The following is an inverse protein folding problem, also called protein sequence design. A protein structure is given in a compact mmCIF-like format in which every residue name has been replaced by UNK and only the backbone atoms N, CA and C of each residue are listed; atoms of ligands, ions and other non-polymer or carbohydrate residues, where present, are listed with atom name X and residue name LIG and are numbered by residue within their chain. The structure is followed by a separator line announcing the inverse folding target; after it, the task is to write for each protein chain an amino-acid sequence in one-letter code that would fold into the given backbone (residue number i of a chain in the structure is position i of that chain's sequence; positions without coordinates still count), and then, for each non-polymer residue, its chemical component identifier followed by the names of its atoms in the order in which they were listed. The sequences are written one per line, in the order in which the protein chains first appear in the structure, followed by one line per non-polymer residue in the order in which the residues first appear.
data_IF_168143634180
#
_entry.id   IF_168143634180
#
_cell.length_a   1.000
_cell.length_b   1.000
_cell.length_c   1.000
_cell.angle_alpha   90.00
_cell.angle_beta   90.00
_cell.angle_gamma   90.00
#
_symmetry.space_group_name_H-M   'P 1'
#
loop_
_entity.id
_entity.type
_entity.pdbx_description
1 polymer ?
#
# COMPACT_ATOMS: atom_id res chain seq x y z
N UNK A 1 1.98 -4.65 -5.55
CA UNK A 1 1.35 -6.37 -5.40
C UNK A 1 3.40 -6.69 -4.58
N UNK A 2 4.43 -6.31 -5.50
CA UNK A 2 5.44 -6.98 -5.40
C UNK A 2 6.32 -6.09 -3.35
N UNK A 3 6.10 -4.80 -2.97
CA UNK A 3 5.69 -4.17 -1.98
C UNK A 3 5.18 -5.45 -0.57
N UNK A 4 3.61 -5.91 -0.66
CA UNK A 4 3.38 -6.74 -0.35
C UNK A 4 4.06 -8.30 -0.35
N UNK A 5 4.43 -8.34 -1.52
CA UNK A 5 5.13 -9.84 -1.88
C UNK A 5 6.42 -9.94 -0.75
N UNK A 6 7.16 -8.85 -0.92
CA UNK A 6 8.39 -8.30 0.60
C UNK A 6 7.98 -8.62 1.84
N UNK A 7 7.06 -7.99 2.42
CA UNK A 7 6.56 -8.03 3.72
C UNK A 7 5.72 -9.39 4.33
N UNK A 8 5.16 -10.38 3.23
CA UNK A 8 4.62 -11.09 3.30
C UNK A 8 6.13 -12.39 3.29
N UNK A 9 7.36 -12.60 2.79
CA UNK A 9 8.07 -13.34 3.14
C UNK A 9 9.27 -13.51 4.13
N UNK A 10 8.78 -12.10 4.80
CA UNK A 10 9.74 -12.08 5.84
C UNK A 10 10.80 -11.94 5.83
N UNK A 11 11.76 -11.50 4.52
CA UNK A 11 12.83 -11.05 4.17
C UNK A 11 13.50 -12.10 3.55
N UNK A 12 12.39 -13.03 2.48
CA UNK A 12 12.75 -14.19 1.74
C UNK A 12 12.79 -13.85 0.82
N UNK A 13 13.77 -14.16 -0.31
CA UNK A 13 13.81 -13.90 -1.62
C UNK A 13 12.41 -14.04 -2.32
N UNK A 14 12.24 -13.00 -3.13
CA UNK A 14 10.76 -13.07 -3.62
C UNK A 14 11.90 -13.56 -5.25
N UNK A 15 10.60 -14.29 -6.10
CA UNK A 15 10.36 -14.03 -7.63
C UNK A 15 8.82 -13.91 -8.01
N UNK A 16 9.14 -12.69 -8.60
CA UNK A 16 7.67 -12.21 -9.26
C UNK A 16 7.68 -13.18 -11.19
N UNK A 17 7.19 -14.17 -10.79
CA UNK A 17 6.59 -14.95 -12.23
C UNK A 17 5.35 -14.21 -13.15
N UNK A 18 5.48 -13.52 -14.04
CA UNK A 18 4.82 -12.86 -14.87
C UNK A 18 4.47 -13.12 -16.31
N UNK A 19 3.42 -13.02 -16.79
CA UNK A 19 3.05 -13.26 -18.09
C UNK A 19 2.51 -11.99 -18.78
N UNK A 20 3.73 -11.44 -19.56
CA UNK A 20 2.96 -10.34 -20.23
C UNK A 20 1.66 -11.02 -21.39
N UNK A 21 0.74 -10.51 -20.98
CA UNK A 21 -0.43 -10.18 -22.51
C UNK A 21 0.04 -9.98 -23.68
N UNK A 22 -0.65 -10.43 -24.73
CA UNK A 22 -0.57 -9.96 -25.94
C UNK A 22 -1.10 -8.36 -26.37
N UNK A 23 -0.04 -7.52 -26.85
CA UNK A 23 -0.02 -6.38 -27.06
C UNK A 23 -0.06 -6.33 -28.59
N UNK A 24 -1.40 -5.10 -28.60
CA UNK A 24 -1.17 -4.71 -30.04
C UNK A 24 0.07 -4.36 -30.71
N UNK A 25 0.81 -3.86 -30.31
CA UNK A 25 2.20 -3.14 -30.76
C UNK A 25 3.06 -3.88 -30.04
N UNK A 26 4.25 -5.06 -30.51
CA UNK A 26 4.90 -5.86 -30.32
C UNK A 26 6.23 -4.78 -29.84
N UNK A 27 7.19 -3.82 -30.67
CA UNK A 27 8.00 -3.24 -29.98
C UNK A 27 7.91 -2.29 -28.47
N UNK A 28 6.39 -2.00 -28.33
CA UNK A 28 6.25 -1.66 -26.54
C UNK A 28 6.89 -2.74 -25.42
N UNK A 29 6.87 -3.68 -25.68
CA UNK A 29 7.82 -5.11 -24.99
C UNK A 29 8.71 -4.93 -24.44
N UNK A 30 10.05 -4.49 -25.08
CA UNK A 30 10.99 -3.72 -24.97
C UNK A 30 11.31 -2.79 -23.48
N UNK A 31 10.15 -1.77 -23.77
CA UNK A 31 10.44 -0.82 -22.56
C UNK A 31 9.42 -1.43 -21.22
N UNK A 32 8.70 -1.83 -21.67
CA UNK A 32 7.78 -2.27 -20.15
C UNK A 32 8.47 -3.79 -19.76
N UNK A 33 9.35 -4.56 -20.36
CA UNK A 33 9.65 -4.97 -19.56
C UNK A 33 11.51 -4.85 -18.85
N UNK A 34 11.78 -3.88 -19.21
CA UNK A 34 12.64 -2.79 -18.81
C UNK A 34 12.22 -2.50 -17.58
N UNK A 35 11.10 -1.64 -17.91
CA UNK A 35 10.42 -1.28 -16.34
C UNK A 35 10.27 -2.59 -15.77
N UNK A 36 9.32 -3.93 -16.25
CA UNK A 36 9.24 -4.74 -15.24
C UNK A 36 10.13 -5.36 -14.36
N UNK A 37 11.75 -5.17 -14.44
CA UNK A 37 12.77 -6.16 -14.28
C UNK A 37 13.21 -5.02 -13.07
N UNK A 38 13.45 -3.99 -13.91
CA UNK A 38 13.74 -2.07 -12.73
C UNK A 38 12.77 -2.62 -11.51
N UNK A 39 11.42 -2.61 -11.75
CA UNK A 39 10.69 -2.53 -10.85
C UNK A 39 10.66 -3.85 -9.73
N UNK A 40 11.08 -4.81 -10.00
CA UNK A 40 11.44 -5.91 -9.52
C UNK A 40 12.75 -5.45 -8.40
N UNK A 41 13.58 -5.32 -9.31
CA UNK A 41 14.87 -5.04 -8.51
C UNK A 41 14.94 -4.41 -7.41
N UNK A 42 14.17 -3.20 -7.77
CA UNK A 42 14.31 -2.20 -6.86
C UNK A 42 12.94 -2.44 -5.48
N UNK A 43 11.93 -3.43 -5.56
CA UNK A 43 11.63 -4.31 -4.40
C UNK A 43 12.24 -5.61 -4.36
N UNK A 44 13.43 -6.01 -4.09
CA UNK A 44 13.97 -6.74 -3.78
C UNK A 44 13.55 -7.94 -4.38
N UNK A 45 12.85 -8.15 -5.58
CA UNK A 45 12.20 -9.33 -6.40
C UNK A 45 13.35 -9.66 -7.49
N UNK A 46 13.23 -10.94 -8.04
CA UNK A 46 13.27 -11.17 -9.36
C UNK A 46 12.71 -11.97 -10.26
N UNK A 47 12.37 -10.86 -11.14
CA UNK A 47 11.84 -10.87 -12.32
C UNK A 47 11.95 -12.18 -13.14
N UNK A 48 10.58 -13.22 -13.53
CA UNK A 48 11.00 -14.13 -14.41
C UNK A 48 9.33 -14.29 -15.15
N UNK A 49 10.16 -13.89 -16.46
CA UNK A 49 9.16 -14.04 -17.46
C UNK A 49 8.76 -15.69 -18.17
N UNK A 50 7.72 -16.34 -18.09
CA UNK A 50 7.36 -17.20 -18.68
C UNK A 50 6.73 -17.52 -20.21
N UNK A 51 7.74 -17.62 -20.90
CA UNK A 51 6.62 -17.58 -22.57
C UNK A 51 5.34 -18.60 -22.25
N UNK A 52 4.23 -17.54 -22.30
CA UNK A 52 2.80 -18.49 -22.43
C UNK A 52 2.86 -19.58 -23.23
N UNK A 53 2.62 -20.53 -22.57
CA UNK A 53 2.40 -21.72 -23.84
C UNK A 53 0.97 -21.68 -24.41
N UNK A 54 0.72 -20.52 -24.95
CA UNK A 54 -0.72 -20.12 -25.64
C UNK A 54 -0.98 -20.94 -26.69
N UNK A 55 -0.27 -21.69 -27.35
CA UNK A 55 -0.34 -22.94 -28.56
C UNK A 55 0.25 -21.84 -29.68
N UNK A 56 1.02 -21.12 -29.65
CA UNK A 56 1.73 -20.20 -30.64
C UNK A 56 2.62 -20.88 -31.15
N UNK A 57 2.35 -21.14 -32.32
CA UNK A 57 3.70 -21.83 -33.45
C UNK A 57 5.02 -21.23 -32.90
N UNK A 58 6.39 -22.30 -32.71
CA UNK A 58 7.68 -21.90 -32.60
C UNK A 58 7.90 -20.45 -33.61
N UNK A 59 7.30 -20.61 -34.72
CA UNK A 59 8.27 -19.28 -35.37
C UNK A 59 7.34 -18.60 -35.38
N UNK A 60 6.21 -18.11 -34.32
CA UNK A 60 5.50 -17.38 -34.13
C UNK A 60 5.93 -16.63 -32.61
N UNK A 61 6.81 -17.29 -31.54
CA UNK A 61 7.01 -17.17 -30.87
C UNK A 61 8.05 -16.33 -30.92
N UNK A 62 9.49 -16.80 -31.72
CA UNK A 62 10.48 -16.02 -31.97
C UNK A 62 10.25 -14.52 -32.74
N UNK A 63 9.25 -14.49 -33.56
CA UNK A 63 9.09 -12.96 -33.76
C UNK A 63 8.40 -12.28 -32.84
N UNK A 64 7.39 -12.49 -32.16
CA UNK A 64 6.72 -12.03 -30.81
C UNK A 64 7.50 -11.42 -29.51
N UNK A 65 8.20 -12.62 -29.64
CA UNK A 65 8.96 -12.69 -28.17
C UNK A 65 10.68 -11.59 -28.29
N UNK A 66 10.67 -11.51 -29.34
CA UNK A 66 12.35 -10.86 -29.68
C UNK A 66 12.06 -9.46 -29.03
N UNK A 67 11.02 -8.37 -29.30
CA UNK A 67 11.19 -7.54 -28.41
C UNK A 67 11.12 -7.10 -27.06
N UNK A 68 10.58 -8.41 -26.70
CA UNK A 68 10.69 -8.87 -24.98
C UNK A 68 12.21 -9.16 -24.46
N UNK A 69 12.70 -10.27 -25.37
CA UNK A 69 13.96 -10.62 -24.83
C UNK A 69 14.80 -10.08 -25.30
N UNK A 70 14.91 -8.99 -26.33
CA UNK A 70 15.87 -8.00 -26.55
C UNK A 70 16.33 -6.92 -25.01
N UNK A 71 14.47 -6.63 -24.57
CA UNK A 71 14.63 -6.07 -23.59
C UNK A 71 14.91 -6.36 -22.01
N UNK A 72 14.87 -7.62 -22.26
CA UNK A 72 14.93 -8.58 -20.75
C UNK A 72 16.92 -8.68 -20.91
N UNK A 73 17.71 -8.88 -22.02
CA UNK A 73 19.19 -8.49 -22.51
C UNK A 73 19.42 -7.69 -22.36
N UNK A 74 18.89 -6.46 -22.63
CA UNK A 74 19.47 -4.98 -22.57
C UNK A 74 19.43 -4.90 -20.63
N UNK A 75 18.15 -4.82 -20.09
CA UNK A 75 18.33 -4.54 -18.84
C UNK A 75 18.90 -5.57 -18.24
N UNK A 76 19.46 -6.95 -18.28
CA UNK A 76 20.53 -7.49 -17.34
C UNK A 76 21.68 -7.49 -17.64
N UNK A 77 21.92 -7.27 -19.12
CA UNK A 77 23.07 -6.50 -19.17
C UNK A 77 23.34 -5.22 -18.45
N UNK A 78 22.98 -4.18 -18.04
CA UNK A 78 22.96 -3.26 -17.08
C UNK A 78 23.26 -3.89 -16.16
N UNK A 79 22.15 -4.71 -15.64
CA UNK A 79 22.22 -5.53 -13.88
C UNK A 79 23.39 -5.40 -13.50
N UNK A 80 24.48 -6.75 -14.66
CA UNK A 80 25.34 -7.29 -14.89
C UNK A 80 26.38 -6.07 -14.49
N UNK A 81 26.69 -5.03 -15.39
CA UNK A 81 27.57 -3.68 -15.36
C UNK A 81 27.24 -3.13 -14.43
N UNK A 82 26.21 -3.02 -13.65
CA UNK A 82 26.13 -2.50 -12.17
C UNK A 82 26.23 -3.43 -11.07
N UNK A 83 26.68 -4.67 -11.64
CA UNK A 83 25.93 -5.88 -9.96
C UNK A 83 26.33 -5.44 -8.56
N UNK A 84 28.06 -4.28 -8.37
CA UNK A 84 28.01 -3.71 -7.33
C UNK A 84 27.36 -2.52 -6.15
N UNK A 85 26.53 -2.21 -6.98
CA UNK A 85 25.49 -1.26 -6.60
C UNK A 85 23.95 -2.09 -6.25
N UNK A 86 23.73 -3.19 -6.42
CA UNK A 86 22.25 -4.12 -5.91
C UNK A 86 23.28 -5.00 -4.84
N UNK A 87 24.60 -5.61 -5.20
CA UNK A 87 24.49 -6.43 -3.83
C UNK A 87 24.32 -6.19 -2.63
N UNK A 88 23.92 -6.35 -1.42
CA UNK A 88 23.57 -5.73 -0.53
C UNK A 88 22.71 -4.34 -0.11
N UNK A 89 22.25 -4.04 -0.57
CA UNK A 89 21.19 -3.05 -0.99
C UNK A 89 19.79 -3.41 0.06
N UNK A 90 19.38 -2.51 0.80
CA UNK A 90 18.32 -2.41 0.95
C UNK A 90 17.11 -1.47 0.50
N UNK A 91 16.07 -1.91 0.98
CA UNK A 91 14.96 -1.16 0.60
C UNK A 91 14.98 -0.40 1.41
N UNK A 92 14.25 1.43 1.38
CA UNK A 92 14.82 2.90 1.87
C UNK A 92 13.03 2.89 1.64
N UNK A 93 12.38 3.36 3.23
CA UNK A 93 11.32 3.83 3.23
C UNK A 93 11.19 3.93 4.55
N UNK A 94 10.34 5.24 4.75
CA UNK A 94 9.92 5.49 5.92
C UNK A 94 8.47 5.82 6.58
N UNK A 95 7.51 5.67 5.88
CA UNK A 95 6.66 5.01 5.87
C UNK A 95 5.79 3.52 5.86
N UNK A 96 5.11 3.59 6.69
CA UNK A 96 4.45 1.52 6.40
C UNK A 96 3.55 1.68 6.05
N UNK A 97 2.55 1.30 5.39
CA UNK A 97 0.91 0.68 4.85
C UNK A 97 0.79 -0.74 5.46
N UNK A 98 -0.37 -0.73 6.71
CA UNK A 98 -0.46 -2.10 6.57
C UNK A 98 -1.63 -2.38 5.39
N UNK A 99 -1.02 -4.15 5.01
CA UNK A 99 -1.27 -4.74 3.68
C UNK A 99 -1.91 -6.16 4.73
N UNK A 100 -3.45 -6.10 5.26
CA UNK A 100 -3.37 -7.17 6.19
C UNK A 100 -4.17 -8.30 5.49
N UNK A 101 -3.67 -9.26 6.01
CA UNK A 101 -4.32 -10.92 5.07
C UNK A 101 -5.29 -11.52 6.11
N UNK A 102 -5.49 -10.88 7.09
CA UNK A 102 -6.55 -11.09 7.92
C UNK A 102 -7.90 -10.50 7.53
N UNK A 103 -7.24 -9.59 7.39
CA UNK A 103 -8.86 -8.83 6.44
C UNK A 103 -9.91 -8.90 5.50
N UNK A 104 -8.25 -9.52 4.65
CA UNK A 104 -9.21 -10.65 3.33
C UNK A 104 -9.86 -11.82 3.61
N UNK A 105 -9.25 -12.52 4.86
CA UNK A 105 -9.21 -13.62 4.74
C UNK A 105 -10.94 -13.66 5.79
N UNK A 106 -11.13 -11.88 6.41
CA UNK A 106 -12.17 -11.92 6.82
C UNK A 106 -13.44 -11.42 6.19
N UNK A 107 -12.93 -10.94 4.53
CA UNK A 107 -13.95 -10.46 3.71
C UNK A 107 -14.49 -9.15 3.94
N UNK A 108 -13.19 -8.27 4.74
CA UNK A 108 -13.94 -6.95 5.43
C UNK A 108 -13.11 -6.17 4.09
N UNK A 109 -13.19 -5.22 3.91
CA UNK A 109 -12.52 -4.10 2.71
C UNK A 109 -11.34 -3.35 3.50
N UNK A 110 -10.58 -3.02 2.83
CA UNK A 110 -9.13 -2.52 2.97
C UNK A 110 -8.65 -2.20 1.67
N UNK A 111 -7.85 -0.60 1.83
CA UNK A 111 -7.26 -0.21 0.51
C UNK A 111 -5.91 -0.19 0.57
N UNK A 112 -5.14 -0.86 0.57
CA UNK A 112 -3.26 -0.87 0.90
C UNK A 112 -3.13 -0.22 -0.93
N UNK A 113 -3.40 -1.31 -1.14
CA UNK A 113 -2.83 -0.82 -2.75
C UNK A 113 -3.49 0.16 -3.27
N UNK A 114 -4.38 0.92 -2.80
CA UNK A 114 -4.51 1.83 -3.18
C UNK A 114 -4.13 3.57 -2.72
N UNK A 115 -3.71 3.39 -1.43
CA UNK A 115 -3.24 4.11 -0.60
C UNK A 115 -1.32 4.15 -1.17
N UNK A 116 -1.05 2.58 -1.57
CA UNK A 116 0.14 2.54 -2.14
C UNK A 116 0.58 2.72 -3.39
N UNK A 117 -0.45 3.28 -4.14
CA UNK A 117 -0.68 3.93 -5.65
C UNK A 117 -0.24 5.16 -5.56
N UNK A 118 -1.70 5.80 -4.32
CA UNK A 118 -1.27 7.17 -4.21
C UNK A 118 0.22 7.66 -3.72
N UNK A 119 0.85 6.75 -2.67
CA UNK A 119 2.07 7.60 -2.49
C UNK A 119 3.28 7.10 -3.21
N UNK A 120 3.59 6.43 -4.09
CA UNK A 120 4.11 5.96 -5.65
C UNK A 120 3.58 6.99 -6.22
N UNK A 121 2.60 7.70 -6.32
CA UNK A 121 2.14 8.73 -7.74
C UNK A 121 2.74 10.49 -7.38
N UNK A 122 2.83 10.30 -5.92
CA UNK A 122 3.75 11.71 -4.71
C UNK A 122 5.26 11.39 -4.70
N UNK A 123 5.72 10.50 -4.89
CA UNK A 123 6.99 9.86 -5.12
C UNK A 123 7.24 9.55 -3.36
N UNK A 124 6.95 8.79 -2.53
CA UNK A 124 6.92 8.97 -0.91
C UNK A 124 7.26 7.55 -0.86
N UNK A 125 8.52 7.10 0.07
CA UNK A 125 9.05 5.44 -0.24
C UNK A 125 8.43 5.09 1.21
N UNK A 126 7.72 3.82 0.70
CA UNK A 126 6.86 2.96 1.14
C UNK A 126 7.15 1.82 1.22
N UNK A 127 6.94 0.75 2.06
CA UNK A 127 6.85 -0.26 2.44
C UNK A 127 5.75 -1.01 2.93
N UNK A 128 5.11 -2.29 2.76
CA UNK A 128 4.13 -3.07 2.89
C UNK A 128 4.22 -4.11 3.82
N UNK A 129 3.69 -3.50 5.52
CA UNK A 129 3.43 -4.50 6.74
C UNK A 129 3.09 -5.96 6.75
N UNK A 130 2.76 -6.50 7.09
CA UNK A 130 2.11 -8.16 7.29
C UNK A 130 1.19 -8.01 8.68
N UNK A 131 -0.04 -8.28 9.04
CA UNK A 131 -0.58 -8.92 10.65
C UNK A 131 0.18 -9.12 11.59
N UNK A 132 1.63 -9.84 10.69
CA UNK A 132 2.59 -10.46 12.00
C UNK A 132 3.50 -9.62 12.19
N UNK A 133 3.72 -8.58 11.52
CA UNK A 133 4.52 -7.36 11.91
C UNK A 133 3.99 -6.68 12.76
N UNK A 134 2.81 -6.77 12.44
CA UNK A 134 2.17 -5.66 13.46
C UNK A 134 1.82 -6.44 15.10
N UNK A 135 1.95 -7.48 15.24
CA UNK A 135 1.75 -7.95 16.22
C UNK A 135 3.20 -8.65 16.89
N UNK A 136 4.74 -8.44 16.09
CA UNK A 136 6.14 -8.77 16.36
C UNK A 136 6.17 -7.26 17.08
N UNK A 137 5.88 -6.08 15.79
CA UNK A 137 6.34 -4.52 16.68
C UNK A 137 7.78 -4.19 16.19
N UNK A 138 8.60 -4.59 16.17
CA UNK A 138 10.08 -5.08 16.27
C UNK A 138 10.53 -3.70 14.53
N UNK A 139 9.64 -4.31 13.63
CA UNK A 139 9.64 -3.61 12.28
C UNK A 139 9.03 -1.98 12.74
N UNK A 140 8.66 -1.66 13.02
CA UNK A 140 7.49 -0.72 13.43
C UNK A 140 8.54 0.65 13.45
N UNK A 141 9.67 0.06 14.52
CA UNK A 141 10.80 1.45 14.83
C UNK A 141 11.82 1.68 13.49
N UNK A 142 11.53 0.97 12.58
CA UNK A 142 11.99 1.71 11.14
C UNK A 142 11.60 2.89 10.34
N UNK A 143 10.56 3.08 10.79
CA UNK A 143 9.29 3.98 10.00
C UNK A 143 8.69 5.00 10.56
N UNK A 144 9.39 6.07 10.72
CA UNK A 144 8.15 7.22 10.29
C UNK A 144 7.04 7.67 10.72
N UNK A 145 6.30 7.11 10.06
CA UNK A 145 4.49 6.63 9.59
C UNK A 145 4.39 5.54 9.74
N UNK A 146 3.04 5.11 9.90
CA UNK A 146 2.46 3.98 10.17
C UNK A 146 1.17 4.54 9.08
N UNK A 147 0.69 3.77 7.98
CA UNK A 147 -0.77 3.89 7.88
C UNK A 147 -1.38 2.76 7.99
N UNK A 148 -2.90 2.63 8.20
CA UNK A 148 -4.02 1.90 8.53
C UNK A 148 -5.07 2.33 7.66
N UNK A 149 -5.04 1.18 6.47
CA UNK A 149 -5.85 1.96 5.45
C UNK A 149 -6.79 1.02 5.35
N UNK A 150 -7.93 1.37 6.26
CA UNK A 150 -9.84 1.02 6.65
C UNK A 150 -9.13 -0.47 7.54
N UNK A 151 -8.60 -0.92 8.40
CA UNK A 151 -8.19 -1.88 9.11
C UNK A 151 -9.44 -2.29 10.38
N UNK A 152 -10.45 -2.97 9.93
CA UNK A 152 -11.85 -3.09 10.89
C UNK A 152 -11.11 -4.01 11.66
N UNK A 153 -10.63 -5.43 11.08
CA UNK A 153 -9.82 -6.48 12.06
C UNK A 153 -8.85 -6.22 12.56
N UNK A 154 -8.33 -6.32 14.31
CA UNK A 154 -7.27 -6.50 14.44
C UNK A 154 -7.16 -6.78 16.02
N UNK A 155 -6.46 -7.55 16.80
CA UNK A 155 -6.23 -8.05 17.34
C UNK A 155 -5.63 -7.13 19.06
N UNK A 156 -6.01 -7.20 20.20
CA UNK A 156 -5.73 -6.76 21.17
C UNK A 156 -4.31 -5.95 21.52
N UNK A 157 -3.80 -7.37 20.86
CA UNK A 157 -2.14 -7.28 20.83
C UNK A 157 -1.35 -6.67 19.73
N UNK A 158 -2.28 -6.44 18.75
CA UNK A 158 -1.89 -5.58 17.29
C UNK A 158 -2.01 -4.28 17.98
N UNK A 159 -3.34 -3.77 18.33
CA UNK A 159 -3.25 -2.54 18.88
C UNK A 159 -2.76 -1.95 19.93
N UNK A 160 -1.70 -3.18 20.92
CA UNK A 160 -1.33 -2.69 21.89
C UNK A 160 0.05 -2.24 21.64
N UNK A 161 0.36 -2.67 20.53
CA UNK A 161 1.85 -2.22 19.85
C UNK A 161 1.59 -1.23 18.73
N UNK A 162 0.94 -0.90 18.74
CA UNK A 162 0.48 0.30 17.67
C UNK A 162 0.57 1.39 18.86
N UNK A 163 -0.32 1.68 19.87
CA UNK A 163 -0.63 2.45 20.50
C UNK A 163 1.11 2.49 21.22
N UNK A 164 2.03 1.66 21.38
CA UNK A 164 3.13 1.63 22.36
C UNK A 164 4.00 2.72 20.90
N UNK A 165 4.37 1.83 19.62
CA UNK A 165 4.61 2.87 18.83
C UNK A 165 4.62 4.26 18.42
N UNK A 166 3.23 4.75 18.79
CA UNK A 166 2.74 5.66 18.68
C UNK A 166 3.24 6.35 20.01
N UNK A 167 3.21 5.96 21.39
CA UNK A 167 3.28 6.95 22.32
C UNK A 167 4.50 7.22 22.34
N UNK A 168 5.78 5.91 21.55
CA UNK A 168 7.20 6.09 21.36
C UNK A 168 7.68 7.47 20.61
N UNK A 169 6.63 7.99 19.94
CA UNK A 169 7.26 9.25 19.11
C UNK A 169 6.89 8.61 17.58
N UNK A 170 6.43 7.75 17.15
CA UNK A 170 6.21 7.50 16.07
C UNK A 170 4.63 7.76 15.67
N UNK A 171 5.12 8.09 13.41
CA UNK A 171 3.30 8.67 13.50
C UNK A 171 2.27 7.91 12.72
N UNK A 172 0.80 8.07 13.01
CA UNK A 172 -0.30 7.06 12.83
C UNK A 172 -1.20 7.98 11.81
N UNK A 173 -1.30 7.67 10.71
CA UNK A 173 -2.64 7.75 9.92
C UNK A 173 -3.34 6.57 9.78
N UNK A 174 -4.97 6.98 10.69
CA UNK A 174 -6.13 5.78 10.42
C UNK A 174 -6.39 6.37 9.24
N UNK A 175 -6.99 5.91 8.21
CA UNK A 175 -8.11 5.82 7.23
C UNK A 175 -9.20 5.20 7.68
N UNK A 176 -10.66 5.46 7.47
CA UNK A 176 -11.73 5.41 7.93
C UNK A 176 -11.90 4.19 8.88
N UNK A 177 -12.78 3.57 9.16
CA UNK A 177 -13.45 2.27 9.95
C UNK A 177 -11.85 1.46 10.62
N UNK A 178 -11.38 1.39 11.85
CA UNK A 178 -10.38 0.40 12.06
C UNK A 178 -10.39 0.30 13.61
N UNK A 179 -9.82 -1.32 13.39
CA UNK A 179 -10.06 -1.64 14.52
C UNK A 179 -11.21 -1.43 15.73
N UNK A 180 -12.57 -2.05 14.64
CA UNK A 180 -13.89 -1.44 15.27
C UNK A 180 -13.82 -3.15 15.44
N UNK A 181 -13.75 -4.68 14.98
CA UNK A 181 -13.68 -5.74 15.68
C UNK A 181 -12.14 -6.29 16.20
N UNK A 182 -12.73 -7.61 16.69
CA UNK A 182 -11.14 -8.75 17.32
C UNK A 182 -10.70 -9.36 15.93
N UNK A 183 -9.73 -10.14 16.04
CA UNK A 183 -9.35 -11.21 14.90
C UNK A 183 -10.06 -11.57 14.29
N UNK A 184 -10.88 -12.20 14.76
CA UNK A 184 -11.75 -13.19 14.68
C UNK A 184 -13.07 -12.67 14.23
N UNK A 185 -13.31 -11.49 13.61
CA UNK A 185 -14.21 -10.69 13.23
C UNK A 185 -15.70 -10.50 13.80
N UNK A 186 -15.69 -10.46 15.55
CA UNK A 186 -16.47 -10.08 16.09
C UNK A 186 -16.26 -8.65 16.60
N UNK A 187 -17.56 -7.86 16.89
CA UNK A 187 -17.65 -6.55 16.60
C UNK A 187 -17.28 -6.39 18.07
N UNK A 188 -16.31 -5.09 18.65
CA UNK A 188 -16.04 -5.05 20.06
C UNK A 188 -17.10 -3.91 20.61
N UNK A 189 -17.71 -4.33 22.05
CA UNK A 189 -19.00 -4.02 22.50
C UNK A 189 -18.75 -2.90 23.54
N UNK A 190 -17.51 -2.98 23.86
CA UNK A 190 -17.54 -2.40 25.29
C UNK A 190 -16.64 -1.14 24.70
N UNK A 191 -14.93 -0.69 24.25
CA UNK A 191 -14.88 -0.43 23.85
C UNK A 191 -14.15 -0.30 21.73
N UNK A 192 -14.16 0.32 21.66
CA UNK A 192 -13.83 0.45 19.91
C UNK A 192 -11.84 0.49 20.33
N UNK A 193 -11.24 -0.16 19.23
CA UNK A 193 -9.47 -0.37 18.93
C UNK A 193 -9.20 1.29 18.86
N UNK A 194 -8.17 1.37 19.63
CA UNK A 194 -7.93 2.86 19.16
C UNK A 194 -8.62 3.80 20.23
N UNK A 195 -9.64 3.60 20.86
CA UNK A 195 -10.09 4.34 21.73
C UNK A 195 -9.29 5.64 22.24
N UNK A 196 -8.40 5.05 23.09
CA UNK A 196 -7.15 6.16 23.43
C UNK A 196 -6.61 6.51 22.60
N UNK A 197 -6.11 6.65 21.68
CA UNK A 197 -5.58 7.40 20.68
C UNK A 197 -6.42 8.38 20.03
N UNK A 198 -7.54 8.02 19.78
CA UNK A 198 -8.59 9.14 19.52
C UNK A 198 -9.64 9.76 20.77
N UNK A 199 -9.41 9.65 21.66
CA UNK A 199 -9.76 10.60 23.16
C UNK A 199 -9.71 12.22 23.05
N UNK A 200 -8.50 12.20 22.32
CA UNK A 200 -8.20 14.05 22.39
C UNK A 200 -7.88 14.59 21.40
N UNK A 201 -8.82 14.41 19.96
CA UNK A 201 -8.11 14.73 18.84
C UNK A 201 -8.62 15.83 18.45
N UNK A 202 -8.24 17.17 18.03
CA UNK A 202 -8.26 18.17 17.33
C UNK A 202 -9.23 17.97 15.99
N UNK A 203 -9.88 19.14 15.36
CA UNK A 203 -10.31 18.98 14.23
C UNK A 203 -9.23 19.35 13.17
N UNK A 204 -8.96 18.84 12.33
CA UNK A 204 -7.89 19.03 11.38
C UNK A 204 -8.06 18.94 9.96
N UNK A 205 -8.97 20.39 9.11
CA UNK A 205 -9.36 19.89 7.78
C UNK A 205 -10.90 20.33 7.85
N UNK A 206 -11.29 21.29 6.56
CA UNK A 206 -12.58 21.71 7.14
C UNK A 206 -13.51 21.72 5.33
N UNK A 207 -14.21 20.95 4.59
CA UNK A 207 -14.49 20.42 3.47
C UNK A 207 -15.84 20.36 3.61
N UNK A 208 -16.69 21.46 3.42
CA UNK A 208 -17.83 21.45 2.89
C UNK A 208 -18.10 23.10 3.28
N UNK A 209 -18.42 23.67 2.56
CA UNK A 209 -18.44 25.74 3.34
C UNK A 209 -19.77 25.57 3.01
N UNK A 210 -20.73 24.07 3.46
CA UNK A 210 -22.25 24.68 3.03
C UNK A 210 -22.69 23.74 4.33
N UNK A 211 -21.72 22.64 4.98
CA UNK A 211 -21.86 21.57 5.98
C UNK A 211 -21.58 22.48 7.05
N UNK A 212 -22.42 22.50 8.08
CA UNK A 212 -22.06 22.83 9.09
C UNK A 212 -20.68 22.24 10.21
N UNK A 213 -19.54 22.15 10.48
CA UNK A 213 -18.95 21.77 11.04
C UNK A 213 -19.46 21.26 12.25
N UNK A 214 -20.64 21.70 13.27
CA UNK A 214 -20.94 20.99 14.56
C UNK A 214 -21.62 19.92 14.40
N UNK A 215 -22.05 19.25 12.97
CA UNK A 215 -22.81 18.61 12.51
C UNK A 215 -21.58 16.86 12.33
N UNK A 216 -20.85 17.10 12.49
CA UNK A 216 -20.02 16.65 13.01
C UNK A 216 -19.60 14.94 12.35
N UNK A 217 -19.24 14.51 11.07
CA UNK A 217 -19.35 13.28 10.34
C UNK A 217 -18.21 12.96 9.67
N UNK A 218 -17.38 13.80 9.06
CA UNK A 218 -16.50 13.85 7.65
C UNK A 218 -15.09 14.91 8.21
N UNK A 219 -14.65 15.49 9.22
CA UNK A 219 -13.89 15.66 9.69
C UNK A 219 -12.76 15.35 9.90
N UNK A 220 -11.50 15.47 8.99
CA UNK A 220 -10.20 14.66 9.37
C UNK A 220 -9.89 15.06 10.94
N UNK A 221 -9.06 15.03 11.51
CA UNK A 221 -8.90 15.31 12.82
C UNK A 221 -6.97 14.62 12.76
N UNK A 222 -6.38 15.49 14.01
CA UNK A 222 -5.16 15.33 14.43
C UNK A 222 -5.26 15.21 15.73
N UNK A 223 -4.32 14.87 16.41
CA UNK A 223 -3.74 14.85 17.92
C UNK A 223 -2.30 14.08 18.52
N UNK A 224 -2.23 14.36 19.20
CA UNK A 224 -0.84 13.32 19.49
C UNK A 224 -1.39 12.56 20.93
N UNK A 225 -0.52 11.23 20.91
CA UNK A 225 -0.32 10.61 22.24
C UNK A 225 0.95 9.80 22.37
N UNK A 226 1.15 10.23 23.85
CA UNK A 226 2.88 10.46 24.20
C UNK A 226 3.62 11.20 23.02
N UNK A 227 4.58 10.85 22.46
CA UNK A 227 5.56 11.70 21.48
C UNK A 227 5.06 11.92 20.37
N UNK A 228 4.31 10.91 19.85
CA UNK A 228 3.36 10.76 18.45
C UNK A 228 2.55 11.15 17.97
N UNK A 229 2.04 11.21 16.70
CA UNK A 229 1.54 12.52 15.87
C UNK A 229 0.44 11.34 15.40
N UNK A 230 -0.76 11.87 15.68
CA UNK A 230 -2.10 11.07 15.09
C UNK A 230 -2.82 11.77 14.10
N UNK A 231 -3.25 11.14 13.00
CA UNK A 231 -4.18 11.77 11.85
C UNK A 231 -5.51 10.84 11.55
N UNK A 232 -6.69 11.17 11.96
CA UNK A 232 -7.72 10.24 11.39
C UNK A 232 -8.42 10.51 10.40
N UNK A 233 -8.57 10.11 9.00
CA UNK A 233 -9.61 10.56 8.12
C UNK A 233 -10.59 9.45 8.04
N UNK A 234 -11.77 9.99 8.28
CA UNK A 234 -12.96 9.36 7.78
C UNK A 234 -13.21 8.58 6.32
N UNK A 235 -13.77 8.10 6.08
CA UNK A 235 -13.60 7.26 4.64
C UNK A 235 -14.52 8.22 4.05
N UNK A 236 -15.51 9.23 4.43
CA UNK A 236 -16.17 10.03 3.64
C UNK A 236 -15.52 11.63 3.98
N UNK A 237 -14.22 11.15 4.66
CA UNK A 237 -13.40 12.57 4.31
C UNK A 237 -13.32 13.07 3.12
N UNK A 238 -13.53 14.57 3.38
CA UNK A 238 -13.14 15.67 2.22
C UNK A 238 -11.75 15.91 2.50
N UNK A 239 -10.19 16.31 1.74
CA UNK A 239 -9.14 16.66 2.17
C UNK A 239 -8.54 18.25 0.81
N UNK A 240 -8.62 19.08 0.99
CA UNK A 240 -8.58 20.44 0.56
C UNK A 240 -6.77 20.64 0.71
N UNK A 241 -6.26 20.82 0.02
CA UNK A 241 -4.56 21.60 -0.43
C UNK A 241 -4.69 23.05 -0.34
N UNK A 242 -4.97 24.13 0.11
CA UNK A 242 -4.96 25.15 -0.67
C UNK A 242 -3.10 25.45 -0.97
N UNK A 243 -2.62 25.31 0.15
CA UNK A 243 -1.14 25.69 -0.27
C UNK A 243 -0.27 25.35 -1.49
N UNK A 244 -0.85 24.22 -2.12
CA UNK A 244 -0.22 23.25 -3.20
C UNK A 244 -1.03 23.48 -4.63
N UNK A 245 -1.81 24.90 -5.20
CA UNK A 245 -3.03 24.96 -5.54
C UNK A 245 -3.80 23.90 -6.38
N UNK A 246 -3.67 22.60 -5.70
CA UNK A 246 -4.54 21.53 -5.74
C UNK A 246 -6.29 21.62 -5.46
N UNK A 247 -6.69 22.51 -5.85
CA UNK A 247 -8.11 22.51 -5.48
C UNK A 247 -8.44 20.71 -5.90
N UNK A 248 -9.01 20.06 -4.79
CA UNK A 248 -9.74 18.54 -4.69
C UNK A 248 -8.96 17.22 -4.45
N UNK A 249 -9.08 16.90 -3.36
CA UNK A 249 -8.71 15.65 -3.42
C UNK A 249 -9.50 15.26 -2.62
N UNK A 250 -10.73 14.38 -3.35
CA UNK A 250 -11.35 13.27 -2.71
C UNK A 250 -10.83 12.30 -2.89
N UNK A 251 -10.25 11.85 -1.52
CA UNK A 251 -9.46 10.33 -1.42
C UNK A 251 -9.21 9.33 -2.10
N UNK A 252 -10.80 9.15 -2.31
CA UNK A 252 -11.91 7.83 -2.42
C UNK A 252 -13.06 7.81 -3.66
N UNK A 253 -13.72 8.88 -3.72
CA UNK A 253 -15.11 9.37 -4.44
C UNK A 253 -15.11 8.16 -5.63
N UNK A 254 -13.63 8.26 -6.01
CA UNK A 254 -14.39 7.34 -7.62
C UNK A 254 -13.40 6.13 -7.82
N UNK A 255 -12.80 5.35 -6.50
CA UNK A 255 -12.72 3.71 -6.21
C UNK A 255 -13.87 2.84 -6.34
N UNK A 256 -14.66 3.22 -5.19
CA UNK A 256 -15.95 2.53 -5.05
C UNK A 256 -16.59 2.40 -6.36
N UNK A 257 -16.84 3.29 -7.06
CA UNK A 257 -17.12 3.44 -8.66
C UNK A 257 -16.95 2.76 -9.27
N UNK A 258 -15.51 2.29 -9.55
CA UNK A 258 -14.59 1.39 -10.72
C UNK A 258 -14.92 -0.26 -10.13
N UNK A 259 -14.82 -0.62 -8.85
CA UNK A 259 -15.44 -1.78 -8.63
C UNK A 259 -16.74 -2.50 -8.69
N UNK A 260 -17.44 -1.06 -7.67
CA UNK A 260 -19.03 -1.50 -7.98
C UNK A 260 -19.68 -1.81 -9.46
N UNK A 261 -19.64 -1.11 -10.43
CA UNK A 261 -20.15 -1.45 -11.37
C UNK A 261 -19.34 -1.87 -12.09
N UNK A 262 -18.50 -3.06 -11.90
CA UNK A 262 -18.30 -4.16 -12.75
C UNK A 262 -18.90 -5.49 -11.82
N UNK A 263 -19.80 -5.73 -10.74
CA UNK A 263 -19.98 -6.42 -9.62
C UNK A 263 -21.83 -6.49 -10.25
N UNK A 264 -21.58 -5.71 -10.90
CA UNK A 264 -23.56 -5.56 -11.76
C UNK A 264 -23.38 -5.93 -13.41
N UNK A 265 -22.78 -5.90 -13.93
CA UNK A 265 -22.79 -6.55 -15.26
C UNK A 265 -22.83 -8.31 -15.46
#
# INVERSE_FOLDING_TARGET
VLKYCHGASSGKAVSYLTNMGTLEYPPAYTSLVKLGIAECNANKASFIYIPRWNGWKKDEVDEHSRYLMSGVEDYNNFLADHESLFIGSELYANVAVLCSLQQAYGKQMSYPMAISRMLTDEQIPHLMLVDEDLSKGEKLNQFDGLILPEVPMMSDRQIEVVEKYVKDGGGIIIYGPTATMDEYGRLRRKELGFHRLLKNMGSWGHIDPKTDPSVGVNTTRKGYFGEGRIIYIPRDAYISFPSNGRNKVVLFEGMASITAEKMTA
#
